data_IF_905092373752
#
_entry.id   IF_905092373752
#
_cell.length_a   1.000
_cell.length_b   1.000
_cell.length_c   1.000
_cell.angle_alpha   90.00
_cell.angle_beta   90.00
_cell.angle_gamma   90.00
#
_symmetry.space_group_name_H-M   'P 1'
#
loop_
_entity.id
_entity.type
_entity.pdbx_description
1 polymer ?
#
# COMPACT_ATOMS: atom_id res chain seq x y z
N UNK A 1 1.86 11.17 8.43
CA UNK A 1 2.41 10.27 7.48
C UNK A 1 1.37 8.97 7.32
N UNK A 2 0.76 8.98 6.07
CA UNK A 2 -0.27 8.56 5.34
C UNK A 2 0.08 7.49 4.50
N UNK A 3 -0.54 6.37 4.51
CA UNK A 3 -0.01 5.05 3.23
C UNK A 3 -1.69 5.39 2.24
N UNK A 4 -1.47 5.34 1.25
CA UNK A 4 -2.10 4.72 0.09
C UNK A 4 -1.92 4.08 -0.70
N UNK A 5 -3.03 2.64 -0.56
CA UNK A 5 -2.81 1.06 -1.14
C UNK A 5 -4.08 1.24 -2.45
N UNK A 6 -3.55 1.28 -3.90
CA UNK A 6 -4.57 0.85 -5.37
C UNK A 6 -4.42 -0.19 -5.39
N UNK A 7 -5.29 -0.77 -5.35
CA UNK A 7 -5.65 -2.62 -5.89
C UNK A 7 -6.51 -2.14 -7.50
N UNK A 8 -5.81 -2.26 -8.44
CA UNK A 8 -6.26 -2.27 -9.32
C UNK A 8 -6.09 -4.15 -10.35
N UNK A 9 -7.31 -4.53 -10.45
CA UNK A 9 -7.20 -5.95 -11.25
C UNK A 9 -8.67 -6.10 -11.86
N UNK A 10 -8.55 -6.93 -12.42
CA UNK A 10 -10.07 -7.66 -13.26
C UNK A 10 -11.07 -6.86 -14.66
N UNK A 11 -11.07 -7.59 -15.14
CA UNK A 11 -12.32 -7.10 -16.38
C UNK A 11 -13.02 -5.83 -16.28
N UNK A 12 -12.90 -5.64 -15.56
CA UNK A 12 -13.95 -4.18 -15.44
C UNK A 12 -13.22 -2.64 -15.16
N UNK A 13 -12.26 -3.10 -14.70
CA UNK A 13 -11.16 -1.87 -14.63
C UNK A 13 -11.23 -0.76 -13.15
N UNK A 14 -11.82 -1.74 -12.17
CA UNK A 14 -12.36 -1.06 -10.84
C UNK A 14 -11.04 -1.22 -10.03
N UNK A 15 -10.77 -0.33 -9.36
CA UNK A 15 -9.64 0.11 -8.21
C UNK A 15 -10.29 0.34 -7.05
N UNK A 16 -9.66 -0.47 -6.48
CA UNK A 16 -9.91 -0.43 -4.67
C UNK A 16 -8.54 0.50 -4.24
N UNK A 17 -9.00 1.80 -3.89
CA UNK A 17 -8.27 2.61 -2.86
C UNK A 17 -8.42 2.12 -1.06
N UNK A 18 -7.18 1.97 -0.97
CA UNK A 18 -7.31 2.06 0.83
C UNK A 18 -5.90 3.18 1.14
N UNK A 19 -7.04 3.76 2.23
CA UNK A 19 -5.99 5.00 2.54
C UNK A 19 -5.90 5.01 4.29
N UNK A 20 -4.66 4.84 5.08
CA UNK A 20 -4.47 4.92 6.41
C UNK A 20 -3.12 6.18 6.66
N UNK A 21 -4.01 7.37 7.75
CA UNK A 21 -3.33 8.38 8.13
C UNK A 21 -2.93 8.10 9.15
N UNK A 22 -1.62 7.77 9.69
CA UNK A 22 -0.75 8.32 11.31
C UNK A 22 -1.58 9.00 12.04
N UNK A 23 -2.17 10.63 11.86
CA UNK A 23 -2.71 11.55 12.10
C UNK A 23 -3.95 11.11 12.79
N UNK A 24 -4.62 10.05 12.20
CA UNK A 24 -6.22 9.59 12.38
C UNK A 24 -6.06 8.43 13.75
N UNK A 25 -5.15 7.92 13.55
CA UNK A 25 -4.79 6.47 14.46
C UNK A 25 -4.57 7.16 15.88
N UNK A 26 -4.56 6.32 16.52
CA UNK A 26 -4.58 6.45 18.50
C UNK A 26 -2.90 5.99 18.62
N UNK A 27 -2.23 7.18 19.29
CA UNK A 27 -0.91 7.70 19.78
C UNK A 27 -0.42 5.82 19.61
N UNK A 28 -0.27 4.82 20.73
CA UNK A 28 -0.03 3.48 20.56
C UNK A 28 0.02 3.15 18.97
N UNK A 29 -1.10 3.16 18.43
CA UNK A 29 -1.17 2.44 16.72
C UNK A 29 -0.55 3.17 16.00
N UNK A 30 -0.47 4.75 15.91
CA UNK A 30 0.45 5.50 15.29
C UNK A 30 2.20 4.91 15.61
N UNK A 31 2.70 4.29 16.59
CA UNK A 31 3.76 3.95 16.81
C UNK A 31 4.09 2.41 15.80
N UNK A 32 2.45 1.46 16.15
CA UNK A 32 3.24 0.32 15.20
C UNK A 32 2.71 0.48 13.40
N UNK A 33 2.34 1.67 13.54
CA UNK A 33 2.07 1.54 11.86
C UNK A 33 3.46 2.14 11.49
N UNK A 34 4.39 2.78 12.21
CA UNK A 34 5.26 3.21 11.71
C UNK A 34 6.18 2.66 11.68
N UNK A 35 6.09 1.41 12.93
CA UNK A 35 6.99 0.04 12.82
C UNK A 35 6.80 -0.81 11.40
N UNK A 36 5.46 -1.01 10.95
CA UNK A 36 5.50 -1.83 9.82
C UNK A 36 5.71 -1.28 8.65
N UNK A 37 5.60 0.29 8.58
CA UNK A 37 6.18 0.53 7.52
C UNK A 37 8.19 0.28 6.91
N UNK A 38 8.34 0.62 8.64
CA UNK A 38 9.60 0.46 8.65
C UNK A 38 9.97 -1.10 7.96
N UNK A 39 9.34 -1.84 9.02
CA UNK A 39 9.55 -3.51 8.70
C UNK A 39 9.51 -3.82 7.07
N UNK A 40 8.68 -3.30 6.13
CA UNK A 40 8.29 -3.39 5.54
C UNK A 40 9.87 -3.14 3.67
N UNK A 41 10.35 -2.06 4.59
CA UNK A 41 11.67 -1.26 4.44
C UNK A 41 11.35 -1.17 2.58
N UNK A 42 10.31 -0.46 2.33
CA UNK A 42 9.95 0.24 0.65
C UNK A 42 10.74 0.74 0.66
N UNK A 43 11.38 1.78 1.10
CA UNK A 43 12.49 2.51 0.69
C UNK A 43 14.02 1.77 0.49
N UNK A 44 13.86 0.98 0.74
CA UNK A 44 15.23 -0.01 0.37
C UNK A 44 15.03 -0.94 -0.58
N UNK A 45 13.88 -1.24 -0.79
CA UNK A 45 13.55 -2.53 -1.48
C UNK A 45 14.19 -2.48 -3.19
N UNK A 46 14.68 -2.93 -4.08
CA UNK A 46 14.92 -2.35 -5.50
C UNK A 46 13.67 -2.21 -5.64
N UNK A 47 13.75 -1.32 -6.75
CA UNK A 47 12.69 -0.69 -8.26
C UNK A 47 12.46 -2.37 -8.30
N UNK A 48 10.96 -2.82 -8.08
CA UNK A 48 9.88 -3.72 -9.03
C UNK A 48 10.69 -3.69 -10.41
N UNK A 49 10.52 -5.10 -11.03
CA UNK A 49 11.04 -5.30 -12.53
C UNK A 49 9.82 -4.53 -13.09
N UNK A 50 9.75 -3.58 -14.05
CA UNK A 50 8.89 -2.87 -14.86
C UNK A 50 7.54 -3.82 -14.81
N UNK A 51 6.61 -3.77 -14.78
CA UNK A 51 5.29 -4.69 -15.20
C UNK A 51 5.34 -5.07 -16.60
N UNK A 52 5.94 -5.98 -16.78
CA UNK A 52 5.48 -6.47 -18.10
C UNK A 52 3.76 -6.97 -18.34
N UNK A 53 3.27 -5.99 -18.48
CA UNK A 53 1.26 -5.95 -19.05
C UNK A 53 1.16 -7.53 -19.12
N UNK A 54 0.77 -7.93 -18.02
CA UNK A 54 -0.07 -8.93 -17.94
C UNK A 54 -1.71 -8.61 -17.64
N UNK A 55 -2.50 -8.82 -18.66
CA UNK A 55 -4.08 -7.53 -18.70
C UNK A 55 -4.64 -8.76 -16.82
N UNK A 56 -4.29 -9.66 -16.98
CA UNK A 56 -5.30 -10.39 -16.01
C UNK A 56 -3.57 -10.28 -14.23
N UNK A 57 -3.03 -9.97 -14.53
CA UNK A 57 -2.44 -9.46 -13.12
C UNK A 57 -2.88 -8.55 -12.37
N UNK A 58 -2.75 -8.68 -10.72
CA UNK A 58 -3.86 -7.69 -9.66
C UNK A 58 -2.37 -7.07 -9.71
N UNK A 59 -3.01 -5.51 -9.85
CA UNK A 59 -1.60 -4.41 -9.62
C UNK A 59 -1.80 -3.56 -8.77
N UNK A 60 -0.87 -3.56 -7.73
CA UNK A 60 -0.82 -2.91 -6.73
C UNK A 60 -0.09 -1.86 -6.44
N UNK A 61 -0.81 -0.45 -6.28
CA UNK A 61 -0.01 1.14 -6.33
C UNK A 61 0.24 1.40 -4.78
N UNK A 62 1.17 1.43 -4.20
CA UNK A 62 1.92 1.68 -2.89
C UNK A 62 1.94 2.81 -2.76
N UNK A 63 1.72 3.99 -2.20
CA UNK A 63 2.07 5.20 -1.93
C UNK A 63 2.47 5.63 -0.44
N UNK A 64 3.60 6.18 -0.13
CA UNK A 64 3.31 6.29 1.31
C UNK A 64 4.57 7.87 1.57
N UNK A 65 3.22 8.58 2.14
CA UNK A 65 3.69 10.28 2.40
C UNK A 65 4.07 10.47 3.81
N UNK A 66 5.41 10.75 3.85
CA UNK A 66 6.39 11.09 5.07
C UNK A 66 6.36 12.55 5.05
N UNK A 67 6.28 13.28 5.81
CA UNK A 67 7.59 14.61 6.33
C UNK A 67 7.36 15.46 5.02
N UNK A 68 5.92 15.35 3.83
CA UNK A 68 6.04 16.13 2.54
C UNK A 68 6.86 15.14 1.38
N UNK A 69 7.16 14.04 1.64
CA UNK A 69 7.65 13.18 0.81
C UNK A 69 7.12 12.03 0.19
N UNK A 70 6.44 12.34 -0.86
CA UNK A 70 5.92 10.80 -1.32
C UNK A 70 6.66 10.31 -2.00
N UNK A 71 6.76 9.00 -1.84
CA UNK A 71 6.93 7.75 -1.98
C UNK A 71 6.21 6.30 -3.01
N UNK A 72 6.05 6.60 -4.36
CA UNK A 72 4.81 5.42 -4.56
C UNK A 72 5.90 4.33 -5.82
N UNK A 73 5.34 3.11 -5.01
CA UNK A 73 5.95 2.14 -6.28
C UNK A 73 4.52 1.28 -6.46
N UNK A 74 5.05 0.49 -7.61
CA UNK A 74 4.24 -0.34 -8.14
C UNK A 74 4.44 -2.37 -8.08
N UNK A 75 3.68 -2.58 -7.70
CA UNK A 75 3.72 -4.07 -7.55
C UNK A 75 2.86 -5.08 -8.16
N UNK A 76 2.88 -6.05 -8.25
CA UNK A 76 2.19 -7.53 -9.02
C UNK A 76 1.54 -8.44 -7.91
N UNK A 77 0.91 -9.19 -7.79
CA UNK A 77 0.82 -10.30 -7.01
C UNK A 77 2.23 -11.10 -7.01
N UNK A 78 2.67 -11.62 -7.83
CA UNK A 78 4.13 -12.10 -7.93
C UNK A 78 5.37 -11.33 -7.63
N UNK A 79 5.51 -9.78 -7.87
CA UNK A 79 6.53 -8.78 -7.09
C UNK A 79 6.27 -8.42 -6.24
N UNK A 80 5.05 -9.00 -5.01
CA UNK A 80 4.95 -7.90 -4.25
C UNK A 80 5.72 -8.53 -2.62
N UNK A 81 6.45 -7.81 -2.09
CA UNK A 81 7.59 -8.77 -1.02
C UNK A 81 6.36 -9.37 -0.11
N UNK A 82 6.74 -10.22 0.62
CA UNK A 82 6.36 -10.52 1.79
C UNK A 82 5.46 -9.56 3.29
N UNK A 83 7.02 -9.06 3.17
CA UNK A 83 6.54 -7.82 4.30
C UNK A 83 5.85 -6.81 4.23
N UNK A 84 5.79 -6.50 2.53
CA UNK A 84 4.52 -5.06 2.42
C UNK A 84 3.17 -6.26 2.39
N UNK A 85 3.03 -6.59 1.65
CA UNK A 85 1.72 -8.12 2.31
C UNK A 85 1.28 -8.57 3.23
N UNK A 86 2.26 -8.06 4.67
CA UNK A 86 2.14 -8.29 6.25
C UNK A 86 1.71 -6.26 6.29
N UNK A 87 2.27 -5.94 5.96
CA UNK A 87 1.75 -4.31 5.74
C UNK A 87 0.42 -4.62 5.88
N UNK A 88 0.21 -4.68 4.40
CA UNK A 88 -0.77 -4.27 4.02
C UNK A 88 -2.38 -5.23 4.36
N UNK A 89 -2.08 -6.06 4.91
CA UNK A 89 -3.17 -7.06 5.77
C UNK A 89 -3.36 -6.48 7.06
N UNK A 90 -2.03 -5.48 7.84
CA UNK A 90 -2.41 -4.73 8.95
C UNK A 90 -3.52 -3.95 8.76
N UNK A 91 -3.01 -3.12 7.73
CA UNK A 91 -3.85 -1.84 7.36
C UNK A 91 -5.26 -2.49 6.87
N UNK A 92 -5.65 -3.76 6.29
CA UNK A 92 -7.02 -3.77 5.99
C UNK A 92 -7.68 -4.52 6.84
N UNK A 93 -7.24 -4.22 8.02
CA UNK A 93 -7.79 -4.87 9.77
C UNK A 93 -7.93 -3.83 10.20
N UNK A 94 -7.37 -2.14 9.96
CA UNK A 94 -8.14 -1.02 10.32
C UNK A 94 -9.31 -0.66 10.66
N UNK A 95 -10.17 -0.60 11.36
CA UNK A 95 -11.51 0.11 11.41
C UNK A 95 -11.17 1.77 10.58
N UNK A 96 -9.72 2.31 10.74
CA UNK A 96 -9.72 3.66 11.00
C UNK A 96 -9.19 3.58 9.04
N UNK A 97 -9.10 2.83 8.31
CA UNK A 97 -8.78 2.67 7.20
C UNK A 97 -10.16 3.85 6.74
N UNK A 98 -9.48 4.01 5.19
CA UNK A 98 -10.66 4.54 4.03
C UNK A 98 -10.95 4.05 3.18
N UNK A 99 -11.69 2.99 2.41
CA UNK A 99 -11.76 2.28 1.64
C UNK A 99 -12.62 3.18 0.41
N UNK A 100 -12.36 3.31 -0.61
CA UNK A 100 -12.76 4.09 -1.76
C UNK A 100 -12.85 3.03 -2.92
N UNK A 101 -13.92 3.12 -3.95
CA UNK A 101 -13.79 2.40 -5.32
C UNK A 101 -13.81 3.19 -5.97
N UNK A 102 -12.55 3.56 -7.21
CA UNK A 102 -12.72 4.13 -8.49
C UNK A 102 -13.41 3.86 -9.10
N UNK A 103 -13.80 4.34 -10.41
CA UNK A 103 -14.74 3.92 -11.57
C UNK A 103 -14.05 4.34 -12.87
#
# INVERSE_FOLDING_TARGET
MKLTVRRGGGIAGIVARTELDANVLPPPDAAVFTAEINRARMRELPDPPATSGRPDAQLYEISLEETGLLFSRHYTDDSLPEDVRTLLAWVDGRPERIESIEQ
#
